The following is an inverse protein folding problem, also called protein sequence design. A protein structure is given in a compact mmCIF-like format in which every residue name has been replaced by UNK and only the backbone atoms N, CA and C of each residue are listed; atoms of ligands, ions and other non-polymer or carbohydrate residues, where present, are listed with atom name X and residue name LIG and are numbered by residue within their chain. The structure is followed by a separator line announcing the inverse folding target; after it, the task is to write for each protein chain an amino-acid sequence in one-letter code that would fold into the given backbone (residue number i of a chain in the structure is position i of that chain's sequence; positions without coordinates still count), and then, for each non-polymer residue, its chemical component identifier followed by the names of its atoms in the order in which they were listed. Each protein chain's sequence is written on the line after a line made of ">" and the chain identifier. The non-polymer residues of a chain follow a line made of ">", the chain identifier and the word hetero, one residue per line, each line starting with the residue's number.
data_IF_695346229436
#
_entry.id   IF_695346229436
#
_cell.length_a   1.000
_cell.length_b   1.000
_cell.length_c   1.000
_cell.angle_alpha   90.00
_cell.angle_beta   90.00
_cell.angle_gamma   90.00
#
_symmetry.space_group_name_H-M   'P 1'
#
loop_
_entity.id
_entity.type
_entity.pdbx_description
1 polymer ?
#
# COMPACT_ATOMS: atom_id res chain seq x y z
N UNK A 1 9.90 8.25 28.92
CA UNK A 1 9.50 7.37 28.84
C UNK A 1 10.43 5.88 28.09
N UNK A 2 11.05 4.81 29.10
CA UNK A 2 11.57 3.78 28.43
C UNK A 2 11.05 2.89 27.45
N UNK A 3 10.98 3.49 26.19
CA UNK A 3 10.52 2.24 25.56
C UNK A 3 10.35 0.87 25.70
N UNK A 4 9.49 -0.08 25.94
CA UNK A 4 9.36 -1.28 26.28
C UNK A 4 10.08 -1.82 24.91
N UNK A 5 11.18 -2.60 24.69
CA UNK A 5 11.58 -3.39 23.51
C UNK A 5 10.87 -3.91 22.51
N UNK A 6 9.43 -4.55 23.11
CA UNK A 6 8.37 -5.16 22.41
C UNK A 6 7.83 -3.83 21.64
N UNK A 7 7.98 -2.93 21.43
CA UNK A 7 7.98 -1.30 21.00
C UNK A 7 7.48 -1.34 19.41
N UNK A 8 8.68 -1.90 18.89
CA UNK A 8 8.81 -2.31 17.32
C UNK A 8 8.59 -3.21 16.63
N UNK A 9 7.90 -4.12 17.43
CA UNK A 9 7.76 -5.60 17.37
C UNK A 9 5.80 -5.65 16.18
N UNK A 10 5.89 -6.39 14.98
CA UNK A 10 4.91 -6.31 14.77
C UNK A 10 4.11 -7.68 15.42
N UNK A 11 2.97 -7.70 16.02
CA UNK A 11 2.38 -8.54 16.74
C UNK A 11 1.23 -8.79 15.61
N UNK A 12 0.53 -10.42 15.75
CA UNK A 12 -0.40 -10.78 15.25
C UNK A 12 -1.48 -10.88 16.34
N UNK A 13 -2.52 -10.32 16.01
CA UNK A 13 -3.52 -10.31 17.54
C UNK A 13 -4.56 -11.43 16.93
N UNK A 14 -4.30 -11.15 16.20
CA UNK A 14 -5.61 -12.68 15.78
C UNK A 14 -5.62 -12.49 14.30
N UNK A 15 -5.53 -14.16 13.92
CA UNK A 15 -5.62 -14.28 12.68
C UNK A 15 -6.66 -15.64 12.11
N UNK A 16 -6.70 -15.70 11.31
CA UNK A 16 -7.55 -16.83 10.57
C UNK A 16 -7.35 -17.32 9.00
N UNK A 17 -7.02 -18.74 8.30
CA UNK A 17 -6.99 -19.50 7.82
C UNK A 17 -8.14 -20.40 7.16
N UNK A 18 -8.45 -20.02 6.02
CA UNK A 18 -9.64 -20.81 5.60
C UNK A 18 -9.12 -21.55 4.71
N UNK A 19 -9.37 -22.96 4.46
CA UNK A 19 -8.85 -23.81 3.40
C UNK A 19 -10.18 -24.25 2.16
N UNK A 20 -10.54 -22.62 1.48
CA UNK A 20 -11.44 -23.13 0.85
C UNK A 20 -11.72 -24.31 -0.25
N UNK A 21 -10.30 -24.29 -0.69
CA UNK A 21 -10.35 -25.90 -2.06
C UNK A 21 -9.17 -26.28 -2.11
N UNK A 22 -9.00 -27.13 -2.62
CA UNK A 22 -7.18 -27.94 -2.93
C UNK A 22 -6.57 -26.64 -3.39
N UNK A 23 -6.80 -25.77 -3.90
CA UNK A 23 -6.14 -24.64 -4.88
C UNK A 23 -6.26 -23.64 -4.15
N UNK A 24 -7.51 -22.51 -3.28
CA UNK A 24 -7.72 -21.82 -3.25
C UNK A 24 -7.35 -21.87 -1.33
N UNK A 25 -6.70 -20.66 -0.59
CA UNK A 25 -6.17 -20.28 0.35
C UNK A 25 -7.14 -18.54 0.75
N UNK A 26 -8.31 -18.48 1.81
CA UNK A 26 -8.54 -16.77 2.40
C UNK A 26 -8.45 -16.70 3.55
N UNK A 27 -8.25 -15.68 4.05
CA UNK A 27 -8.33 -15.69 6.01
C UNK A 27 -8.34 -14.37 6.18
N UNK A 28 -7.81 -13.12 7.10
CA UNK A 28 -6.88 -12.52 7.82
C UNK A 28 -6.14 -12.79 8.86
N UNK A 29 -5.61 -11.19 8.57
CA UNK A 29 -5.06 -11.83 9.99
C UNK A 29 -4.82 -9.47 10.42
N UNK A 30 -5.10 -9.03 11.71
CA UNK A 30 -4.79 -8.28 12.47
C UNK A 30 -4.00 -7.81 13.20
N UNK A 31 -3.01 -6.77 12.25
CA UNK A 31 -1.57 -7.20 13.53
C UNK A 31 -1.67 -5.67 13.96
N UNK A 32 -0.61 -5.47 15.06
CA UNK A 32 -0.35 -4.48 15.55
C UNK A 32 0.86 -3.96 15.36
N UNK A 33 1.14 -2.99 14.74
CA UNK A 33 2.58 -2.38 15.08
C UNK A 33 2.72 -0.61 15.60
N UNK A 34 3.16 0.13 15.13
CA UNK A 34 2.39 1.86 15.35
C UNK A 34 0.93 2.07 15.00
N UNK A 35 0.41 1.40 14.32
CA UNK A 35 -1.32 0.75 13.97
C UNK A 35 -1.78 -0.03 14.12
N UNK A 36 -2.49 -0.34 14.61
CA UNK A 36 -3.40 -1.67 14.15
C UNK A 36 -4.68 -1.51 13.47
N UNK A 37 -4.27 -2.34 12.72
CA UNK A 37 -4.99 -2.86 11.10
C UNK A 37 -5.31 -4.26 10.82
N UNK A 38 -6.23 -4.95 10.45
CA UNK A 38 -6.81 -5.83 9.23
C UNK A 38 -6.58 -5.84 8.40
N UNK A 39 -6.17 -7.33 7.47
CA UNK A 39 -5.99 -7.25 6.12
C UNK A 39 -6.32 -8.47 5.91
N UNK A 40 -7.11 -8.85 4.65
CA UNK A 40 -7.83 -9.94 4.44
C UNK A 40 -7.33 -10.38 3.43
N UNK A 41 -6.75 -11.62 3.02
CA UNK A 41 -6.24 -12.13 1.22
C UNK A 41 -7.29 -13.50 0.90
N UNK A 42 -6.48 -13.30 -0.55
CA UNK A 42 -6.56 -14.72 -0.96
C UNK A 42 -5.33 -15.10 -1.60
N UNK A 43 -5.32 -16.51 -1.80
CA UNK A 43 -3.79 -17.14 -2.02
C UNK A 43 -4.85 -18.34 -3.11
N UNK A 44 -3.84 -18.13 -4.55
CA UNK A 44 -4.44 -19.18 -5.29
C UNK A 44 -3.26 -19.59 -5.37
N UNK A 45 -2.88 -21.50 -6.27
CA UNK A 45 -2.19 -21.92 -6.73
C UNK A 45 -2.87 -22.88 -8.16
N UNK A 46 -1.51 -22.58 -8.66
CA UNK A 46 -2.23 -23.36 -10.56
C UNK A 46 -2.85 -24.83 -10.60
N UNK A 47 -1.91 -25.52 -9.02
CA UNK A 47 -2.35 -26.81 -9.04
C UNK A 47 -2.87 -27.06 -7.78
N UNK A 48 -3.47 -28.24 -7.14
CA UNK A 48 -4.08 -28.39 -6.35
C UNK A 48 -3.20 -29.49 -5.15
N UNK A 49 -2.63 -28.77 -4.14
CA UNK A 49 -2.11 -29.36 -2.88
C UNK A 49 -2.80 -30.82 -2.45
N UNK A 50 -2.05 -31.95 -1.91
CA UNK A 50 -2.41 -32.74 -1.57
C UNK A 50 -2.71 -33.21 -0.24
N UNK A 51 -1.67 -32.70 0.72
CA UNK A 51 -1.45 -32.75 2.16
C UNK A 51 -1.43 -31.26 2.27
N UNK A 52 -1.65 -30.90 3.98
CA UNK A 52 -1.53 -29.63 4.69
C UNK A 52 -0.82 -30.15 6.30
N UNK A 53 0.21 -29.41 6.46
CA UNK A 53 0.48 -29.81 7.97
C UNK A 53 0.54 -28.62 8.48
N UNK A 54 0.09 -28.74 9.95
CA UNK A 54 -0.23 -27.38 10.34
C UNK A 54 0.98 -27.60 11.42
N UNK A 55 1.69 -26.20 11.59
CA UNK A 55 3.03 -26.61 12.50
C UNK A 55 2.96 -25.77 13.93
N UNK A 56 3.47 -25.87 14.90
CA UNK A 56 3.10 -25.26 15.75
C UNK A 56 3.51 -23.55 15.50
N UNK A 57 3.04 -22.58 16.69
CA UNK A 57 3.11 -21.77 16.32
C UNK A 57 4.44 -21.29 16.79
N UNK A 58 5.62 -20.49 16.45
CA UNK A 58 6.65 -19.99 16.56
C UNK A 58 7.37 -18.66 18.19
N UNK A 59 6.12 -18.51 18.26
CA UNK A 59 6.16 -17.88 19.87
C UNK A 59 4.59 -17.41 20.18
N UNK A 60 4.41 -17.36 21.33
CA UNK A 60 2.98 -17.37 22.28
C UNK A 60 2.10 -15.77 21.57
N UNK A 61 3.07 -14.81 20.93
CA UNK A 61 2.70 -13.67 20.80
C UNK A 61 2.12 -13.48 19.28
N UNK A 62 2.63 -14.93 18.39
CA UNK A 62 2.20 -14.82 17.17
C UNK A 62 1.24 -16.16 17.03
N UNK A 63 -0.26 -15.30 16.85
CA UNK A 63 -1.36 -15.91 16.46
C UNK A 63 -1.23 -16.81 15.46
N UNK A 64 -0.48 -16.46 14.36
CA UNK A 64 -0.98 -16.95 13.01
C UNK A 64 -0.99 -17.94 13.08
N UNK A 65 -2.42 -18.66 12.13
CA UNK A 65 -1.59 -20.05 11.81
C UNK A 65 -0.33 -20.35 10.65
N UNK A 66 -0.16 -21.79 10.89
CA UNK A 66 1.10 -21.53 10.07
C UNK A 66 0.89 -23.11 9.34
N UNK A 67 1.19 -23.28 8.04
CA UNK A 67 1.08 -24.51 7.21
C UNK A 67 2.28 -24.80 6.17
N UNK A 68 2.39 -25.96 6.22
CA UNK A 68 2.99 -26.76 5.15
C UNK A 68 2.12 -27.41 4.17
N UNK A 69 2.06 -27.11 2.87
CA UNK A 69 1.63 -27.61 1.76
C UNK A 69 2.25 -28.29 0.68
N UNK A 70 1.66 -29.58 0.42
CA UNK A 70 2.93 -30.78 -0.59
C UNK A 70 2.08 -30.56 -1.92
N UNK A 71 2.55 -30.29 -2.71
CA UNK A 71 2.49 -30.52 -4.22
C UNK A 71 2.81 -31.38 -4.58
N UNK A 72 2.16 -32.15 -5.58
CA UNK A 72 2.75 -33.36 -6.57
C UNK A 72 2.95 -32.85 -7.83
N UNK A 73 4.45 -31.91 -8.11
CA UNK A 73 4.98 -32.01 -9.06
C UNK A 73 5.88 -32.66 -10.22
N UNK A 74 5.52 -33.03 -11.32
CA UNK A 74 6.67 -33.67 -11.89
C UNK A 74 8.03 -32.60 -12.19
N UNK A 75 9.07 -33.56 -12.54
CA UNK A 75 10.17 -32.75 -12.84
C UNK A 75 10.18 -31.59 -14.60
N UNK A 76 10.12 -30.29 -14.14
CA UNK A 76 10.10 -29.14 -15.42
C UNK A 76 8.24 -28.60 -15.30
N UNK A 77 7.43 -29.34 -14.55
CA UNK A 77 6.56 -28.54 -13.83
C UNK A 77 6.29 -27.48 -12.79
N UNK A 78 5.63 -26.05 -13.20
CA UNK A 78 6.13 -24.89 -12.28
C UNK A 78 5.24 -25.10 -11.13
N UNK A 79 4.83 -24.49 -10.38
CA UNK A 79 3.98 -23.95 -9.50
C UNK A 79 3.63 -22.56 -9.26
N UNK A 80 2.82 -21.91 -9.87
CA UNK A 80 2.28 -20.58 -9.31
C UNK A 80 2.13 -20.52 -8.48
N UNK A 81 2.20 -19.26 -8.09
CA UNK A 81 1.28 -18.63 -6.43
C UNK A 81 0.88 -17.34 -6.79
N UNK A 82 -0.93 -16.61 -6.37
CA UNK A 82 -0.98 -15.28 -6.66
C UNK A 82 -2.06 -15.10 -5.36
N UNK A 83 -1.29 -13.94 -5.19
CA UNK A 83 -1.86 -13.78 -3.79
C UNK A 83 -2.27 -11.97 -3.77
N UNK A 84 -3.43 -12.04 -3.41
CA UNK A 84 -4.04 -10.38 -3.25
C UNK A 84 -4.30 -10.49 -2.15
N UNK A 85 -4.52 -9.13 -2.02
CA UNK A 85 -5.11 -8.50 -0.28
C UNK A 85 -6.19 -7.06 -0.33
N UNK A 86 -7.03 -7.38 0.53
CA UNK A 86 -7.92 -6.05 0.73
C UNK A 86 -7.68 -5.87 1.99
N UNK A 87 -8.30 -4.06 2.29
CA UNK A 87 -7.91 -3.96 3.45
C UNK A 87 -9.98 -3.77 4.31
N UNK A 88 -10.90 -4.61 3.29
CA UNK A 88 -12.12 -4.45 3.40
C UNK A 88 -12.87 -5.40 4.23
N UNK A 89 -12.29 -6.59 3.15
CA UNK A 89 -12.76 -8.16 3.18
C UNK A 89 -12.48 -9.32 2.48
N UNK A 90 -12.57 -10.73 2.63
CA UNK A 90 -12.26 -11.46 1.86
C UNK A 90 -12.86 -11.27 0.40
N UNK A 91 -13.91 -11.17 0.60
CA UNK A 91 -14.12 -10.76 -0.97
C UNK A 91 -13.66 -9.76 -1.60
N UNK A 92 -13.41 -8.71 -0.93
CA UNK A 92 -12.60 -7.90 -1.76
C UNK A 92 -11.30 -8.13 -2.13
N UNK A 93 -10.43 -9.01 -1.54
CA UNK A 93 -9.36 -9.26 -1.82
C UNK A 93 -9.68 -10.45 -2.96
N UNK A 94 -10.61 -11.42 -2.92
CA UNK A 94 -11.08 -12.64 -4.17
C UNK A 94 -11.40 -11.40 -5.55
N UNK A 95 -11.89 -10.41 -5.23
CA UNK A 95 -12.27 -9.36 -6.62
C UNK A 95 -11.00 -8.46 -6.81
N UNK A 96 -10.17 -8.75 -5.92
CA UNK A 96 -9.22 -7.75 -6.58
C UNK A 96 -8.04 -8.83 -7.58
N UNK A 97 -8.18 -10.32 -7.03
CA UNK A 97 -7.54 -11.03 -7.78
C UNK A 97 -7.83 -11.48 -8.78
N UNK A 98 -9.00 -11.53 -9.09
CA UNK A 98 -9.77 -11.47 -10.13
C UNK A 98 -9.79 -10.45 -11.54
N UNK A 99 -9.53 -9.21 -10.85
CA UNK A 99 -9.68 -8.39 -11.59
C UNK A 99 -8.20 -8.02 -12.03
N UNK A 100 -7.35 -8.18 -11.43
CA UNK A 100 -5.95 -7.14 -11.23
C UNK A 100 -5.01 -8.96 -11.99
N UNK A 101 -4.86 -10.25 -11.84
CA UNK A 101 -4.57 -11.17 -11.66
C UNK A 101 -5.58 -12.12 -12.92
N UNK A 102 -6.51 -12.10 -13.99
CA UNK A 102 -7.09 -12.72 -14.29
C UNK A 102 -6.95 -14.24 -14.53
N UNK A 103 -5.43 -14.25 -15.01
CA UNK A 103 -4.56 -15.55 -15.82
C UNK A 103 -3.51 -15.71 -15.06
N UNK A 104 -3.01 -17.13 -15.32
CA UNK A 104 -1.39 -17.67 -14.80
C UNK A 104 -0.04 -17.23 -15.32
N UNK A 105 -0.42 -16.74 -16.53
CA UNK A 105 0.79 -16.25 -17.73
C UNK A 105 1.67 -15.27 -16.49
N UNK A 106 2.50 -15.70 -16.15
CA UNK A 106 3.48 -14.98 -15.26
C UNK A 106 4.80 -14.28 -16.28
N UNK A 107 4.74 -14.17 -17.23
CA UNK A 107 5.68 -13.39 -18.15
C UNK A 107 4.49 -12.43 -18.54
N UNK A 108 3.75 -12.71 -19.05
CA UNK A 108 2.93 -11.74 -19.39
C UNK A 108 2.45 -10.74 -18.01
N UNK A 109 2.45 -10.90 -16.92
CA UNK A 109 1.87 -10.19 -15.48
C UNK A 109 3.67 -8.99 -15.91
N UNK A 110 4.71 -9.50 -15.72
CA UNK A 110 6.21 -9.23 -15.66
C UNK A 110 6.15 -8.13 -17.06
N UNK A 111 5.78 -8.48 -18.03
CA UNK A 111 5.32 -7.24 -18.92
C UNK A 111 4.65 -5.98 -18.75
N UNK A 112 3.32 -6.40 -18.03
CA UNK A 112 2.91 -5.59 -17.42
C UNK A 112 3.13 -4.36 -16.59
N UNK A 113 3.57 -5.00 -15.72
CA UNK A 113 4.76 -4.37 -14.70
C UNK A 113 6.12 -3.26 -15.29
N UNK A 114 6.63 -4.13 -16.26
CA UNK A 114 7.98 -3.76 -16.92
C UNK A 114 6.75 -2.04 -17.45
N UNK A 115 6.28 -2.40 -18.38
CA UNK A 115 5.43 -1.30 -19.28
C UNK A 115 5.06 0.08 -18.66
N UNK A 116 4.26 -0.46 -17.09
CA UNK A 116 3.82 0.33 -16.38
C UNK A 116 4.99 1.24 -15.72
N UNK A 117 6.17 0.69 -15.03
CA UNK A 117 7.36 1.36 -14.93
C UNK A 117 7.98 2.21 -15.62
N UNK A 118 7.68 1.78 -17.13
CA UNK A 118 8.49 2.38 -18.14
C UNK A 118 7.95 3.56 -18.41
N UNK A 119 6.58 4.07 -18.34
CA UNK A 119 5.69 4.91 -18.32
C UNK A 119 5.98 5.65 -17.35
N UNK A 120 6.11 5.81 -16.32
CA UNK A 120 6.49 6.31 -14.75
C UNK A 120 8.15 7.15 -15.59
N UNK A 121 8.93 6.11 -15.83
CA UNK A 121 10.53 6.42 -15.21
C UNK A 121 10.76 7.08 -16.93
N UNK A 122 9.88 6.78 -18.22
CA UNK A 122 9.94 7.93 -19.61
C UNK A 122 9.83 9.38 -19.39
N UNK A 123 8.90 9.53 -18.32
CA UNK A 123 8.22 11.10 -18.47
C UNK A 123 8.96 11.98 -18.11
N UNK A 124 10.48 11.84 -17.80
CA UNK A 124 11.57 13.00 -17.94
C UNK A 124 12.55 11.87 -18.79
N UNK A 125 13.79 12.69 -19.62
CA UNK A 125 14.71 12.43 -20.52
C UNK A 125 15.61 13.35 -20.16
N UNK A 126 16.54 12.44 -19.34
CA UNK A 126 18.29 13.05 -19.23
C UNK A 126 18.99 13.31 -20.29
N UNK A 127 19.73 13.41 -20.85
CA UNK A 127 21.34 13.47 -21.34
C UNK A 127 22.18 13.11 -20.46
N UNK A 128 22.99 12.36 -20.15
CA UNK A 128 24.18 12.40 -19.59
C UNK A 128 24.84 11.06 -19.84
N UNK A 129 26.02 10.59 -18.76
CA UNK A 129 26.96 9.16 -18.77
C UNK A 129 25.67 8.02 -18.37
N UNK A 130 25.82 7.09 -18.60
CA UNK A 130 25.31 5.92 -18.39
C UNK A 130 25.05 5.86 -16.93
N UNK A 131 25.77 5.99 -16.54
CA UNK A 131 26.24 6.35 -14.61
C UNK A 131 25.33 7.45 -14.08
N UNK A 132 25.36 8.66 -14.47
CA UNK A 132 24.20 9.54 -14.19
C UNK A 132 23.25 9.25 -14.58
N UNK A 133 22.55 8.42 -16.37
CA UNK A 133 21.07 8.23 -15.97
C UNK A 133 20.64 7.04 -15.40
N UNK A 134 21.85 6.03 -14.85
CA UNK A 134 21.52 5.30 -13.47
C UNK A 134 20.99 5.91 -12.61
N UNK A 135 22.02 6.70 -11.58
CA UNK A 135 21.57 7.43 -10.35
C UNK A 135 19.78 8.26 -10.52
N UNK A 136 20.07 8.97 -11.75
CA UNK A 136 18.40 9.37 -12.02
C UNK A 136 17.43 8.62 -12.04
N UNK A 137 17.54 7.66 -13.03
CA UNK A 137 16.47 6.51 -13.08
C UNK A 137 16.19 5.95 -11.38
N UNK A 138 17.14 5.60 -10.64
CA UNK A 138 16.70 4.98 -9.49
C UNK A 138 16.16 5.66 -8.56
N UNK A 139 16.34 6.83 -8.91
CA UNK A 139 16.10 8.11 -7.81
C UNK A 139 14.54 8.50 -7.97
N UNK A 140 13.95 8.53 -9.41
CA UNK A 140 13.16 8.31 -10.10
C UNK A 140 12.08 7.28 -9.58
N UNK A 141 12.66 6.06 -9.66
CA UNK A 141 12.16 4.92 -9.08
C UNK A 141 11.72 5.01 -7.74
N UNK A 142 12.88 5.31 -6.92
CA UNK A 142 12.02 5.47 -5.46
C UNK A 142 11.31 6.46 -5.39
N UNK A 143 11.32 7.21 -6.11
CA UNK A 143 9.98 8.39 -5.77
C UNK A 143 8.70 8.06 -5.89
N UNK A 144 8.73 7.19 -6.63
CA UNK A 144 6.63 6.28 -6.90
C UNK A 144 7.34 4.99 -6.76
N UNK A 145 7.84 4.19 -5.26
CA UNK A 145 7.46 2.93 -4.58
C UNK A 145 6.32 3.49 -3.75
N UNK A 146 6.31 5.25 -2.98
CA UNK A 146 5.26 5.43 -1.96
C UNK A 146 4.95 6.86 -2.58
N UNK A 147 3.94 7.26 -2.52
CA UNK A 147 2.42 6.62 -1.12
C UNK A 147 1.84 5.47 -2.08
N UNK A 148 1.49 4.49 -1.53
CA UNK A 148 0.98 3.16 -2.15
C UNK A 148 -0.86 3.56 -2.26
N UNK A 149 -1.21 3.19 -3.65
CA UNK A 149 -2.74 2.81 -3.18
C UNK A 149 -3.00 1.45 -2.34
N UNK A 150 -4.01 1.70 -1.39
CA UNK A 150 -4.41 0.60 -1.00
C UNK A 150 -6.06 0.36 -1.09
N UNK A 151 -6.81 1.13 -1.69
CA UNK A 151 -8.10 1.18 -2.17
C UNK A 151 -8.36 -0.44 -2.66
N UNK A 152 -9.36 -0.95 -2.78
CA UNK A 152 -9.88 -2.11 -3.16
C UNK A 152 -10.63 -1.88 -4.96
N UNK A 153 -10.19 -2.65 -5.45
CA UNK A 153 -10.46 -2.61 -7.24
C UNK A 153 -11.83 -1.88 -7.61
N UNK A 154 -12.85 -1.55 -7.10
CA UNK A 154 -13.77 -1.47 -6.95
C UNK A 154 -14.71 0.15 -6.04
N UNK A 155 -13.52 0.60 -5.53
CA UNK A 155 -12.99 1.42 -4.91
C UNK A 155 -12.43 2.39 -5.23
N UNK A 156 -12.91 3.85 -4.90
CA UNK A 156 -12.27 4.81 -5.50
C UNK A 156 -10.67 4.90 -4.47
N UNK A 157 -9.61 5.17 -5.11
CA UNK A 157 -8.26 5.23 -4.88
C UNK A 157 -8.39 5.67 -3.12
N UNK A 158 -7.49 5.53 -2.66
CA UNK A 158 -7.24 5.58 -1.36
C UNK A 158 -5.23 5.43 -1.25
N UNK A 159 -4.77 6.56 -1.55
CA UNK A 159 -3.08 6.61 -1.08
C UNK A 159 -3.19 6.56 0.42
N UNK A 160 -2.09 5.73 0.65
CA UNK A 160 -1.58 5.45 2.54
C UNK A 160 0.29 5.67 2.40
N UNK A 161 0.74 5.38 3.66
CA UNK A 161 2.34 5.45 3.41
C UNK A 161 2.73 7.21 3.22
N UNK A 162 2.12 7.67 3.36
CA UNK A 162 2.21 9.04 3.29
C UNK A 162 3.36 9.74 4.26
N UNK A 163 4.48 9.96 4.54
CA UNK A 163 5.61 10.32 5.22
C UNK A 163 5.39 11.94 4.77
N UNK A 164 4.79 12.62 5.12
CA UNK A 164 4.52 14.49 4.72
C UNK A 164 5.64 15.12 5.36
N UNK A 165 6.61 14.67 6.35
CA UNK A 165 7.29 15.21 7.24
C UNK A 165 8.59 15.08 5.86
N UNK A 166 8.87 14.17 4.96
CA UNK A 166 9.36 14.08 4.32
C UNK A 166 9.55 14.75 2.75
N UNK A 167 8.28 13.83 2.09
CA UNK A 167 7.84 14.42 0.90
C UNK A 167 7.15 15.54 0.49
N UNK A 168 6.59 16.18 1.37
CA UNK A 168 6.32 17.77 1.05
C UNK A 168 7.62 19.01 0.51
N UNK A 169 8.51 18.90 0.76
CA UNK A 169 9.37 19.72 -0.02
C UNK A 169 9.11 19.59 -1.50
N UNK A 170 9.71 18.62 -1.76
CA UNK A 170 10.21 17.99 -2.93
C UNK A 170 9.22 16.83 -3.85
N UNK A 171 9.31 15.70 -3.05
CA UNK A 171 8.35 15.42 -4.31
C UNK A 171 6.70 14.85 -4.05
N UNK A 172 6.26 15.70 -3.04
CA UNK A 172 5.00 16.28 -3.19
C UNK A 172 5.05 17.36 -4.87
N UNK A 173 5.72 18.58 -4.53
CA UNK A 173 6.14 19.71 -5.34
C UNK A 173 6.28 18.75 -7.08
N UNK A 174 7.15 18.04 -7.02
CA UNK A 174 7.22 17.43 -8.35
C UNK A 174 6.29 16.28 -8.99
N UNK A 175 5.49 15.82 -7.78
CA UNK A 175 4.32 15.21 -8.60
C UNK A 175 3.79 16.00 -9.51
N UNK A 176 3.18 17.19 -9.02
CA UNK A 176 2.06 17.88 -9.96
C UNK A 176 3.14 18.72 -11.44
N UNK A 177 4.35 18.11 -11.52
CA UNK A 177 4.80 18.17 -12.85
C UNK A 177 4.84 17.28 -13.46
N UNK A 178 5.57 16.19 -12.97
CA UNK A 178 5.85 14.64 -13.55
C UNK A 178 4.40 13.66 -13.68
N UNK A 179 3.38 13.66 -12.76
CA UNK A 179 2.53 12.98 -12.25
C UNK A 179 0.71 13.78 -11.74
N UNK A 180 0.67 14.94 -12.53
CA UNK A 180 -0.19 15.93 -12.53
C UNK A 180 -2.00 14.98 -11.94
N UNK A 181 -1.98 13.89 -12.50
CA UNK A 181 -3.02 13.00 -12.73
C UNK A 181 -3.47 12.47 -11.33
N UNK A 182 -2.19 12.17 -10.24
CA UNK A 182 -2.54 11.35 -9.37
C UNK A 182 -2.92 12.83 -8.13
N UNK A 183 -2.18 13.97 -7.86
CA UNK A 183 -2.36 14.97 -7.26
C UNK A 183 -3.55 15.51 -6.73
N UNK A 184 -4.63 14.99 -7.07
CA UNK A 184 -5.83 15.00 -6.55
C UNK A 184 -6.37 13.92 -5.80
N UNK A 185 -6.01 13.11 -5.95
CA UNK A 185 -6.26 11.45 -5.42
C UNK A 185 -5.52 11.29 -3.95
N UNK A 186 -4.31 12.02 -4.02
CA UNK A 186 -3.24 12.36 -2.82
C UNK A 186 -4.15 13.72 -1.57
N UNK A 187 -4.62 14.81 -2.44
CA UNK A 187 -5.34 15.23 -1.24
C UNK A 187 -6.57 14.71 -0.99
N UNK A 188 -7.67 14.11 -2.02
CA UNK A 188 -8.75 13.54 -1.52
C UNK A 188 -8.37 12.72 -0.37
N UNK A 189 -7.39 11.47 -0.65
CA UNK A 189 -7.02 10.74 0.45
C UNK A 189 -6.79 11.26 1.60
N UNK A 190 -6.25 12.38 2.08
CA UNK A 190 -5.34 13.20 2.82
C UNK A 190 -6.75 14.03 3.53
N UNK A 191 -8.01 14.25 3.12
CA UNK A 191 -9.41 14.67 3.48
C UNK A 191 -9.95 13.37 3.81
N UNK A 192 -10.07 12.28 3.23
CA UNK A 192 -10.65 10.75 3.83
C UNK A 192 -10.73 10.34 4.93
N UNK A 193 -9.15 10.88 5.26
CA UNK A 193 -8.33 10.47 6.52
C UNK A 193 -8.79 11.53 7.54
N UNK A 194 -8.93 13.05 7.42
CA UNK A 194 -9.32 14.35 7.95
C UNK A 194 -10.46 13.69 8.25
N UNK A 195 -12.04 12.85 7.44
CA UNK A 195 -13.25 12.68 8.08
C UNK A 195 -12.91 11.06 9.26
N UNK A 196 -12.21 10.68 9.34
CA UNK A 196 -11.63 9.62 9.92
C UNK A 196 -11.40 9.80 11.63
N UNK A 197 -10.41 10.73 11.12
CA UNK A 197 -9.50 11.00 12.98
C UNK A 197 -9.95 12.48 13.00
N UNK A 198 -10.14 13.09 12.57
CA UNK A 198 -10.83 14.80 12.83
C UNK A 198 -9.38 15.92 12.49
N UNK A 199 -8.32 15.47 12.22
CA UNK A 199 -7.37 16.15 11.70
C UNK A 199 -6.47 15.74 10.39
N UNK A 200 -5.92 16.43 9.83
CA UNK A 200 -5.27 15.79 8.86
C UNK A 200 -3.78 14.90 9.28
N UNK A 201 -3.94 13.79 7.71
CA UNK A 201 -2.47 13.21 8.07
C UNK A 201 -0.60 14.03 8.69
N UNK A 202 -0.24 13.17 9.24
CA UNK A 202 1.00 13.69 9.92
C UNK A 202 2.40 12.82 9.14
N UNK A 203 2.18 11.38 9.39
CA UNK A 203 2.46 10.23 9.21
C UNK A 203 2.09 9.03 8.85
N UNK A 204 1.11 8.89 8.11
CA UNK A 204 0.18 7.97 7.63
C UNK A 204 0.67 6.79 7.48
N UNK A 205 0.40 5.75 8.04
CA UNK A 205 0.58 4.42 7.51
C UNK A 205 -1.12 3.11 7.28
N UNK A 206 -0.88 2.89 6.18
CA UNK A 206 -2.28 1.81 6.45
C UNK A 206 -4.00 2.81 6.44
N UNK A 207 -4.08 4.34 6.20
CA UNK A 207 -5.21 4.97 6.10
C UNK A 207 -5.24 5.26 7.52
N UNK A 208 -4.21 5.32 8.79
CA UNK A 208 -4.17 5.24 10.41
C UNK A 208 -2.88 6.86 10.43
N UNK A 209 -2.96 7.53 11.31
CA UNK A 209 -1.98 8.48 12.00
C UNK A 209 -0.98 7.38 12.36
N UNK A 210 0.07 7.34 12.45
CA UNK A 210 0.83 6.56 13.37
C UNK A 210 1.92 7.49 15.00
N UNK A 211 1.32 9.09 14.81
CA UNK A 211 1.68 9.55 16.21
C UNK A 211 3.35 9.56 15.80
N UNK A 212 4.15 9.17 15.04
CA UNK A 212 5.66 9.14 15.64
C UNK A 212 6.08 10.29 14.97
N UNK A 213 5.59 11.40 14.07
CA UNK A 213 6.52 12.61 13.58
C UNK A 213 5.63 14.19 13.65
N UNK A 214 5.94 15.14 14.26
CA UNK A 214 5.76 16.30 14.26
C UNK A 214 5.28 17.15 12.74
N UNK A 215 4.82 17.97 13.67
CA UNK A 215 4.56 19.33 12.16
C UNK A 215 2.93 19.01 11.43
N UNK A 216 2.61 19.68 10.39
CA UNK A 216 1.48 19.96 9.66
C UNK A 216 1.86 20.09 8.17
N UNK A 217 2.07 19.17 7.76
CA UNK A 217 2.90 19.25 6.42
C UNK A 217 1.63 18.65 4.94
N UNK A 218 0.96 18.28 5.48
CA UNK A 218 -0.41 18.04 4.60
C UNK A 218 -0.75 19.46 3.90
N UNK A 219 -0.45 20.57 5.11
CA UNK A 219 -1.16 21.86 4.32
C UNK A 219 -0.51 22.70 3.42
N UNK A 220 0.94 22.22 3.42
CA UNK A 220 1.82 22.68 2.14
C UNK A 220 1.68 22.40 0.97
N UNK A 221 1.03 20.76 1.29
CA UNK A 221 0.60 19.96 0.10
C UNK A 221 -0.51 19.96 -0.43
N UNK A 222 -1.48 20.67 0.13
CA UNK A 222 -2.83 20.97 -0.40
C UNK A 222 -3.04 22.28 -0.90
N UNK A 223 -2.30 22.98 -0.21
CA UNK A 223 -2.12 24.57 -0.77
C UNK A 223 -1.08 24.79 -1.75
N UNK A 224 -0.23 24.08 -1.71
CA UNK A 224 0.61 23.73 -3.55
C UNK A 224 -0.24 23.53 -4.31
N UNK A 225 -0.82 22.40 -3.81
CA UNK A 225 -1.91 21.61 -5.04
C UNK A 225 -2.83 23.16 -5.84
N UNK A 226 -3.65 23.38 -4.62
CA UNK A 226 -4.85 24.86 -4.90
C UNK A 226 -3.98 25.58 -5.85
N UNK A 227 -2.67 26.26 -4.97
CA UNK A 227 -2.17 27.32 -5.93
C UNK A 227 -1.61 27.17 -7.59
N UNK A 228 -1.23 25.86 -7.86
CA UNK A 228 -1.33 25.56 -9.06
C UNK A 228 -2.64 24.99 -9.92
N UNK A 229 -3.59 24.84 -9.71
CA UNK A 229 -4.73 25.02 -10.20
C UNK A 229 -5.56 23.78 -10.06
N UNK A 230 -4.76 22.71 -9.31
CA UNK A 230 -5.83 21.71 -9.22
C UNK A 230 -6.62 21.84 -8.58
N UNK A 231 -8.19 21.15 -8.87
CA UNK A 231 -9.41 21.46 -8.52
C UNK A 231 -10.39 20.42 -8.58
N UNK A 232 -9.94 19.03 -8.35
CA UNK A 232 -10.25 18.36 -8.14
C UNK A 232 -10.90 17.36 -6.68
N UNK A 233 -10.74 17.92 -5.93
CA UNK A 233 -11.19 18.45 -4.78
C UNK A 233 -12.43 18.92 -3.84
N UNK A 234 -12.54 19.04 -2.47
CA UNK A 234 -13.19 19.34 -2.02
C UNK A 234 -12.50 20.93 -1.71
N UNK A 235 -12.52 21.92 -2.29
CA UNK A 235 -11.63 23.10 -1.41
C UNK A 235 -12.00 23.39 -0.18
N UNK A 236 -13.36 24.09 0.09
CA UNK A 236 -14.02 24.29 1.46
C UNK A 236 -14.22 23.35 2.32
N UNK A 237 -13.90 21.61 2.30
CA UNK A 237 -13.80 20.54 3.38
C UNK A 237 -11.73 21.28 3.40
N UNK A 238 -11.14 20.88 2.23
CA UNK A 238 -9.42 21.18 2.36
C UNK A 238 -9.43 22.56 3.62
N UNK A 239 -10.18 23.43 3.19
CA UNK A 239 -9.98 24.49 4.24
C UNK A 239 -10.13 23.96 5.72
N UNK A 240 -11.12 24.28 5.73
CA UNK A 240 -11.93 23.23 7.29
C UNK A 240 -10.80 22.67 7.70
N UNK A 241 -10.75 21.45 7.24
CA UNK A 241 -9.18 20.52 7.46
C UNK A 241 -8.25 21.54 8.06
N UNK A 242 -7.74 21.99 7.29
CA UNK A 242 -6.22 22.86 7.23
C UNK A 242 -6.73 23.88 9.04
N UNK A 243 -8.00 24.48 9.10
CA UNK A 243 -7.70 25.13 10.53
C UNK A 243 -8.05 24.02 11.67
N UNK A 244 -8.85 23.26 11.44
CA UNK A 244 -8.95 22.44 12.76
C UNK A 244 -7.83 21.94 12.94
N UNK A 245 -6.71 21.63 11.68
CA UNK A 245 -5.59 20.48 11.64
C UNK A 245 -4.87 21.43 12.59
N UNK A 246 -4.49 22.91 12.11
CA UNK A 246 -3.46 23.78 13.38
C UNK A 246 -4.40 24.11 14.96
N UNK A 247 -5.60 23.92 15.05
CA UNK A 247 -5.82 23.62 16.57
C UNK A 247 -5.19 22.51 17.04
N UNK A 248 -5.09 21.17 16.72
CA UNK A 248 -4.45 19.87 17.30
C UNK A 248 -3.16 19.86 17.43
N UNK A 249 -2.34 21.10 17.24
CA UNK A 249 -1.05 20.98 17.44
C UNK A 249 -0.10 21.38 18.54
#
# INVERSE_FOLDING_TARGET
>A
MVGDENTFHQYVLNAEQLFESSTRIVGFARTKSWIERCYYYTIEFNRPYKQKHKLPLRDIREQAPRYVLDFDLKKGEELLVKVALSSVSIEGAKRNLETELPGWDFNAVKQVAHKEWHKFLSRINVKGTTEQKRIFYTAMYRLFIQPNNIADTDQPTFYSTLSLWDTYRAAHPLYTIVSPEIVNDFVNSMLKQFDTQGFLPIWALWGGETYTMIGNHAVPVIVDAYLKGFRGFDVEKAYSAIRLSLIHI
#
